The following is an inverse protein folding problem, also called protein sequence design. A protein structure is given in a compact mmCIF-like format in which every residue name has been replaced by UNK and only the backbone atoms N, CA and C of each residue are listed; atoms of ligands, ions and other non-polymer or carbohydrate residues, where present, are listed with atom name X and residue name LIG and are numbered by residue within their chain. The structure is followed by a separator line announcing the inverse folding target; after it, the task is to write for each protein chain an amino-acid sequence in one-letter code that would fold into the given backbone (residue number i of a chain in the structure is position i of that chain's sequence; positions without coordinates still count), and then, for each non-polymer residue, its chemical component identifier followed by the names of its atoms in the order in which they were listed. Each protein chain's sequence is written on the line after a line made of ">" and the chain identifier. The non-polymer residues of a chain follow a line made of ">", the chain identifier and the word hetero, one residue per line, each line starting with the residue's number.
data_IF_011658399789
#
_entry.id   IF_011658399789
#
_cell.length_a   1.000
_cell.length_b   1.000
_cell.length_c   1.000
_cell.angle_alpha   90.00
_cell.angle_beta   90.00
_cell.angle_gamma   90.00
#
_symmetry.space_group_name_H-M   'P 1'
#
loop_
_entity.id
_entity.type
_entity.pdbx_description
1 polymer ?
2 non-polymer ?
3 non-polymer ?
4 non-polymer ?
5 water ?
#
# COMPACT_ATOMS: atom_id res chain seq x y z
N UNK A 1 23.94 38.83 13.91
CA UNK A 1 22.81 37.94 13.64
C UNK A 1 23.27 36.69 12.87
N UNK A 2 22.42 35.67 12.85
CA UNK A 2 22.73 34.38 12.27
C UNK A 2 21.58 34.00 11.36
N UNK A 3 21.89 33.30 10.26
CA UNK A 3 20.86 32.68 9.44
C UNK A 3 21.25 31.25 9.12
N UNK A 4 20.26 30.44 8.78
CA UNK A 4 20.53 29.08 8.36
C UNK A 4 20.54 28.08 9.51
N UNK A 5 21.08 26.90 9.21
CA UNK A 5 21.06 25.77 10.13
C UNK A 5 22.15 25.89 11.19
N UNK A 6 21.77 25.73 12.44
CA UNK A 6 22.66 25.90 13.58
C UNK A 6 22.38 24.81 14.60
N UNK A 7 23.42 24.12 15.06
CA UNK A 7 23.24 23.10 16.10
C UNK A 7 23.54 23.70 17.47
N UNK A 8 22.54 23.65 18.35
CA UNK A 8 22.62 24.21 19.69
C UNK A 8 22.10 23.23 20.72
N UNK A 9 22.86 23.00 21.78
CA UNK A 9 22.43 22.17 22.90
C UNK A 9 21.81 20.85 22.42
N UNK A 10 22.50 20.19 21.49
CA UNK A 10 22.14 18.85 21.06
C UNK A 10 21.07 18.74 19.98
N UNK A 11 20.58 19.86 19.47
CA UNK A 11 19.53 19.81 18.45
C UNK A 11 19.81 20.80 17.33
N UNK A 12 19.25 20.52 16.16
CA UNK A 12 19.37 21.43 15.02
C UNK A 12 18.24 22.45 15.04
N UNK A 13 18.61 23.70 14.79
CA UNK A 13 17.66 24.82 14.66
C UNK A 13 17.88 25.48 13.31
N UNK A 14 16.83 26.13 12.81
CA UNK A 14 16.98 26.89 11.58
C UNK A 14 16.65 28.36 11.83
N UNK A 15 17.63 29.22 11.59
CA UNK A 15 17.44 30.67 11.71
C UNK A 15 16.97 31.23 10.38
N UNK A 16 15.84 31.94 10.38
CA UNK A 16 15.36 32.54 9.14
C UNK A 16 16.18 33.77 8.76
N UNK A 17 15.77 34.44 7.68
CA UNK A 17 16.53 35.55 7.15
C UNK A 17 16.61 36.74 8.10
N UNK A 18 15.65 36.85 9.01
CA UNK A 18 15.70 37.93 10.00
C UNK A 18 16.32 37.47 11.32
N UNK A 19 17.04 36.35 11.26
CA UNK A 19 17.81 35.87 12.39
C UNK A 19 16.96 35.32 13.51
N UNK A 20 15.76 34.86 13.18
CA UNK A 20 14.82 34.34 14.17
C UNK A 20 14.58 32.85 13.98
N UNK A 21 14.31 32.13 15.08
CA UNK A 21 14.09 30.69 14.97
C UNK A 21 12.80 30.36 14.25
N UNK A 22 12.88 29.38 13.35
CA UNK A 22 11.70 28.84 12.71
C UNK A 22 11.09 27.77 13.61
N UNK A 23 9.78 27.85 13.84
CA UNK A 23 9.10 26.92 14.73
C UNK A 23 7.76 26.50 14.13
N UNK A 24 7.41 25.23 14.31
CA UNK A 24 6.18 24.67 13.74
C UNK A 24 6.07 24.87 12.24
N UNK A 25 7.11 24.53 11.50
CA UNK A 25 7.12 24.80 10.07
C UNK A 25 8.17 23.99 9.35
N UNK A 26 7.93 23.79 8.07
CA UNK A 26 8.90 23.18 7.19
C UNK A 26 9.99 24.16 6.77
N UNK A 27 11.19 23.64 6.64
CA UNK A 27 12.27 24.32 5.95
C UNK A 27 12.89 23.31 5.00
N UNK A 28 12.60 23.46 3.71
CA UNK A 28 13.06 22.47 2.75
C UNK A 28 12.47 21.12 3.11
N UNK A 29 13.33 20.12 3.21
CA UNK A 29 12.91 18.75 3.49
C UNK A 29 12.78 18.46 4.99
N UNK A 30 13.00 19.48 5.81
CA UNK A 30 13.06 19.32 7.26
C UNK A 30 11.92 20.03 7.97
N UNK A 31 11.56 19.51 9.13
CA UNK A 31 10.47 20.10 9.90
C UNK A 31 10.95 20.60 11.25
N UNK A 32 10.66 21.85 11.57
CA UNK A 32 11.02 22.44 12.85
C UNK A 32 9.83 22.37 13.80
N UNK A 33 10.05 21.77 14.96
CA UNK A 33 8.97 21.53 15.91
C UNK A 33 8.63 22.78 16.75
N UNK A 34 7.76 22.62 17.74
CA UNK A 34 7.24 23.76 18.47
C UNK A 34 8.31 24.53 19.24
N UNK A 35 9.38 23.83 19.64
CA UNK A 35 10.46 24.46 20.38
C UNK A 35 11.60 24.87 19.43
N UNK A 36 11.40 24.68 18.13
CA UNK A 36 12.41 25.04 17.15
C UNK A 36 13.33 23.88 16.79
N UNK A 37 13.25 22.77 17.51
CA UNK A 37 14.15 21.66 17.24
C UNK A 37 13.75 20.94 15.98
N UNK A 38 14.73 20.62 15.14
CA UNK A 38 14.48 19.78 13.95
C UNK A 38 13.95 18.40 14.33
N UNK A 39 12.84 17.99 13.72
CA UNK A 39 12.33 16.64 13.92
C UNK A 39 13.29 15.60 13.36
N UNK A 40 13.43 14.48 14.06
CA UNK A 40 14.35 13.44 13.66
C UNK A 40 13.84 12.09 14.12
N UNK A 41 13.84 11.12 13.21
CA UNK A 41 13.38 9.76 13.50
C UNK A 41 12.05 9.77 14.23
N UNK A 42 11.08 10.50 13.67
CA UNK A 42 9.81 10.61 14.33
C UNK A 42 8.73 11.01 13.36
N UNK A 43 7.50 10.70 13.76
CA UNK A 43 6.29 11.05 13.04
C UNK A 43 5.77 12.41 13.47
N UNK A 44 5.30 13.19 12.50
CA UNK A 44 4.70 14.48 12.75
C UNK A 44 3.39 14.62 11.96
N UNK A 45 2.32 15.08 12.60
CA UNK A 45 1.13 15.43 11.87
C UNK A 45 1.11 16.92 11.57
N UNK A 46 1.04 17.25 10.28
CA UNK A 46 0.98 18.64 9.86
C UNK A 46 -0.49 19.01 9.63
N UNK A 47 -1.03 19.89 10.47
CA UNK A 47 -2.45 20.22 10.38
C UNK A 47 -2.75 20.99 9.10
N UNK A 48 -1.73 21.66 8.56
CA UNK A 48 -1.93 22.50 7.37
C UNK A 48 -1.95 21.68 6.08
N UNK A 49 -1.28 20.53 6.09
CA UNK A 49 -1.30 19.61 4.96
C UNK A 49 -2.29 18.48 5.18
N UNK A 50 -2.88 18.44 6.38
CA UNK A 50 -3.78 17.38 6.80
C UNK A 50 -3.18 16.00 6.55
N UNK A 51 -1.95 15.78 7.02
CA UNK A 51 -1.24 14.54 6.75
C UNK A 51 -0.13 14.25 7.75
N UNK A 52 0.14 12.96 7.94
CA UNK A 52 1.30 12.52 8.68
C UNK A 52 2.54 12.49 7.78
N UNK A 53 3.68 12.84 8.37
CA UNK A 53 4.98 12.73 7.72
C UNK A 53 5.96 12.03 8.65
N UNK A 54 6.91 11.30 8.07
CA UNK A 54 7.97 10.69 8.86
C UNK A 54 9.30 11.35 8.56
N UNK A 55 9.90 11.95 9.58
CA UNK A 55 11.24 12.51 9.42
C UNK A 55 12.28 11.43 9.75
N UNK A 56 13.19 11.22 8.80
CA UNK A 56 14.21 10.18 8.91
C UNK A 56 15.32 10.57 9.90
N UNK A 57 16.33 9.73 10.00
CA UNK A 57 17.41 9.94 10.98
C UNK A 57 18.24 11.18 10.67
N UNK A 58 18.27 11.59 9.40
CA UNK A 58 18.98 12.80 9.05
C UNK A 58 18.07 14.01 9.07
N UNK A 59 16.82 13.81 9.47
CA UNK A 59 15.85 14.90 9.53
C UNK A 59 14.98 15.05 8.28
N UNK A 60 15.41 14.47 7.16
CA UNK A 60 14.68 14.68 5.91
C UNK A 60 13.43 13.80 5.85
N UNK A 61 12.38 14.31 5.24
CA UNK A 61 11.14 13.52 5.24
C UNK A 61 11.28 12.34 4.30
N UNK A 62 10.64 11.25 4.69
CA UNK A 62 10.60 10.04 3.88
C UNK A 62 9.60 10.23 2.76
N UNK A 63 9.91 9.69 1.58
CA UNK A 63 8.99 9.74 0.46
C UNK A 63 9.21 8.50 -0.39
N UNK A 64 8.14 8.02 -1.04
CA UNK A 64 8.20 6.78 -1.81
C UNK A 64 8.86 5.67 -1.04
N UNK A 65 8.46 5.51 0.22
CA UNK A 65 9.18 4.62 1.11
C UNK A 65 8.29 4.07 2.19
N UNK A 66 8.65 2.88 2.67
CA UNK A 66 8.01 2.30 3.83
C UNK A 66 8.68 2.74 5.13
N UNK A 67 7.88 3.02 6.14
CA UNK A 67 8.36 3.14 7.50
C UNK A 67 7.49 2.21 8.34
N UNK A 68 8.07 1.07 8.71
CA UNK A 68 7.27 0.02 9.33
C UNK A 68 6.19 -0.39 8.35
N UNK A 69 4.96 -0.46 8.85
CA UNK A 69 3.80 -0.88 8.08
C UNK A 69 3.19 0.27 7.28
N UNK A 70 3.85 1.42 7.31
CA UNK A 70 3.28 2.66 6.76
C UNK A 70 4.00 3.08 5.48
N UNK A 71 3.26 3.67 4.53
CA UNK A 71 3.86 4.08 3.28
C UNK A 71 3.80 5.60 3.11
N UNK A 72 4.96 6.21 2.87
CA UNK A 72 5.02 7.62 2.57
C UNK A 72 5.01 7.83 1.07
N UNK A 73 4.02 8.59 0.58
CA UNK A 73 3.86 8.81 -0.85
C UNK A 73 4.96 9.75 -1.40
N UNK A 74 4.91 10.04 -2.70
CA UNK A 74 5.99 10.81 -3.33
C UNK A 74 6.08 12.23 -2.78
N UNK A 75 4.96 12.75 -2.24
CA UNK A 75 4.93 14.08 -1.63
C UNK A 75 5.21 14.04 -0.14
N UNK A 76 5.59 12.86 0.37
CA UNK A 76 5.89 12.67 1.77
C UNK A 76 4.71 12.27 2.64
N UNK A 77 3.50 12.48 2.14
CA UNK A 77 2.29 12.24 2.94
C UNK A 77 2.10 10.75 3.19
N UNK A 78 1.83 10.38 4.44
CA UNK A 78 1.51 8.99 4.75
C UNK A 78 0.20 8.60 4.09
N UNK A 79 0.21 7.49 3.37
CA UNK A 79 -1.00 6.98 2.76
C UNK A 79 -1.99 6.46 3.80
N UNK A 80 -3.28 6.70 3.54
CA UNK A 80 -4.34 6.34 4.47
C UNK A 80 -5.60 6.03 3.71
N UNK A 81 -6.13 4.82 3.89
CA UNK A 81 -7.37 4.41 3.25
C UNK A 81 -7.33 4.58 1.75
N UNK A 82 -6.26 4.08 1.12
CA UNK A 82 -6.07 4.32 -0.29
C UNK A 82 -5.10 3.33 -0.90
N UNK A 83 -5.22 3.19 -2.20
CA UNK A 83 -4.30 2.39 -3.00
C UNK A 83 -3.10 3.21 -3.43
N UNK A 84 -1.92 2.63 -3.35
CA UNK A 84 -0.73 3.26 -3.90
C UNK A 84 0.02 2.27 -4.77
N UNK A 85 0.70 2.79 -5.79
CA UNK A 85 1.58 1.97 -6.60
C UNK A 85 3.03 2.31 -6.30
N UNK A 86 3.78 1.31 -5.86
CA UNK A 86 5.20 1.48 -5.59
C UNK A 86 5.96 1.08 -6.85
N UNK A 87 6.49 2.06 -7.56
CA UNK A 87 7.14 1.83 -8.85
C UNK A 87 8.43 1.04 -8.70
N UNK A 88 9.06 1.15 -7.54
CA UNK A 88 10.33 0.45 -7.29
C UNK A 88 10.14 -1.05 -7.09
N UNK A 89 8.98 -1.42 -6.56
CA UNK A 89 8.64 -2.83 -6.40
C UNK A 89 7.64 -3.31 -7.45
N UNK A 90 7.18 -2.39 -8.29
CA UNK A 90 6.20 -2.69 -9.34
C UNK A 90 4.99 -3.41 -8.74
N UNK A 91 4.43 -2.81 -7.71
CA UNK A 91 3.40 -3.46 -6.92
C UNK A 91 2.39 -2.46 -6.38
N UNK A 92 1.12 -2.85 -6.42
CA UNK A 92 0.06 -2.10 -5.74
C UNK A 92 -0.06 -2.53 -4.28
N UNK A 93 -0.33 -1.57 -3.40
CA UNK A 93 -0.60 -1.86 -2.00
C UNK A 93 -1.84 -1.09 -1.58
N UNK A 94 -2.55 -1.61 -0.58
CA UNK A 94 -3.66 -0.88 0.01
C UNK A 94 -3.32 -0.53 1.45
N UNK A 95 -3.30 0.77 1.74
CA UNK A 95 -3.08 1.22 3.09
C UNK A 95 -4.42 1.49 3.75
N UNK A 96 -4.65 0.82 4.88
CA UNK A 96 -5.90 0.94 5.61
C UNK A 96 -6.04 2.34 6.19
N UNK A 97 -7.23 2.70 6.68
CA UNK A 97 -7.45 4.03 7.22
C UNK A 97 -6.55 4.31 8.42
N UNK A 98 -6.10 3.26 9.10
CA UNK A 98 -5.15 3.45 10.20
C UNK A 98 -3.71 3.59 9.70
N UNK A 99 -3.51 3.47 8.38
CA UNK A 99 -2.19 3.65 7.81
C UNK A 99 -1.44 2.37 7.47
N UNK A 100 -1.70 1.29 8.21
CA UNK A 100 -0.93 0.06 8.01
C UNK A 100 -1.41 -0.71 6.79
N UNK A 101 -0.49 -1.38 6.09
CA UNK A 101 -0.86 -2.03 4.84
C UNK A 101 -1.72 -3.27 5.09
N UNK A 102 -2.69 -3.50 4.22
CA UNK A 102 -3.50 -4.71 4.27
C UNK A 102 -2.67 -5.89 3.79
N UNK A 103 -2.85 -7.05 4.39
CA UNK A 103 -2.17 -8.25 3.94
C UNK A 103 -2.97 -9.51 4.25
N UNK A 104 -2.81 -10.52 3.40
CA UNK A 104 -3.62 -11.72 3.50
C UNK A 104 -5.11 -11.42 3.62
N UNK A 105 -5.60 -10.51 2.78
CA UNK A 105 -6.95 -10.02 2.96
C UNK A 105 -7.52 -9.45 1.69
N UNK A 106 -8.84 -9.52 1.55
CA UNK A 106 -9.52 -8.85 0.47
C UNK A 106 -9.71 -7.38 0.82
N UNK A 107 -9.70 -6.55 -0.21
CA UNK A 107 -10.07 -5.15 -0.11
C UNK A 107 -10.93 -4.88 -1.32
N UNK A 108 -12.24 -4.76 -1.12
CA UNK A 108 -13.13 -4.67 -2.26
C UNK A 108 -12.99 -5.92 -3.12
N UNK A 109 -12.79 -5.72 -4.41
CA UNK A 109 -12.67 -6.84 -5.36
C UNK A 109 -11.23 -7.34 -5.55
N UNK A 110 -10.33 -6.88 -4.68
CA UNK A 110 -8.89 -7.11 -4.84
C UNK A 110 -8.33 -7.88 -3.65
N UNK A 111 -7.24 -8.61 -3.89
CA UNK A 111 -6.66 -9.41 -2.83
C UNK A 111 -5.22 -8.97 -2.56
N UNK A 112 -4.88 -8.72 -1.30
CA UNK A 112 -3.52 -8.37 -0.91
C UNK A 112 -2.81 -9.60 -0.36
N UNK A 113 -1.66 -9.94 -0.95
CA UNK A 113 -0.91 -11.11 -0.52
C UNK A 113 -0.18 -10.89 0.82
N UNK A 114 0.60 -11.88 1.24
CA UNK A 114 1.16 -11.88 2.60
C UNK A 114 2.11 -10.72 2.88
N UNK A 115 2.76 -10.21 1.85
CA UNK A 115 3.64 -9.07 2.03
C UNK A 115 2.99 -7.77 1.57
N UNK A 116 1.67 -7.83 1.39
CA UNK A 116 0.89 -6.64 1.05
C UNK A 116 0.70 -6.41 -0.43
N UNK A 117 1.42 -7.13 -1.27
CA UNK A 117 1.34 -6.91 -2.72
C UNK A 117 -0.01 -7.38 -3.27
N UNK A 118 -0.65 -6.52 -4.06
CA UNK A 118 -1.90 -6.89 -4.70
C UNK A 118 -1.69 -7.99 -5.73
N UNK A 119 -2.53 -9.01 -5.67
CA UNK A 119 -2.48 -10.06 -6.66
C UNK A 119 -3.04 -9.56 -8.00
N UNK A 120 -2.46 -10.05 -9.10
CA UNK A 120 -2.76 -9.52 -10.42
C UNK A 120 -2.43 -10.57 -11.48
N UNK A 121 -3.43 -10.99 -12.26
CA UNK A 121 -3.23 -12.00 -13.30
C UNK A 121 -2.69 -13.30 -12.74
N UNK A 122 -3.29 -13.77 -11.65
CA UNK A 122 -2.74 -14.91 -10.93
C UNK A 122 -3.80 -15.57 -10.04
N UNK A 123 -3.55 -16.84 -9.75
CA UNK A 123 -4.37 -17.60 -8.83
C UNK A 123 -3.89 -17.40 -7.40
N UNK A 124 -4.85 -17.34 -6.48
CA UNK A 124 -4.57 -17.20 -5.06
C UNK A 124 -5.46 -18.14 -4.25
N UNK A 125 -4.87 -18.83 -3.27
CA UNK A 125 -5.66 -19.68 -2.40
C UNK A 125 -6.03 -18.93 -1.14
N UNK A 126 -7.33 -18.78 -0.91
CA UNK A 126 -7.80 -18.08 0.29
C UNK A 126 -7.98 -19.09 1.40
N UNK A 127 -7.10 -19.03 2.40
CA UNK A 127 -7.09 -19.99 3.49
C UNK A 127 -8.39 -20.01 4.27
N UNK A 128 -9.08 -18.86 4.34
CA UNK A 128 -10.32 -18.78 5.10
C UNK A 128 -11.49 -19.42 4.33
N UNK A 129 -11.58 -19.16 3.03
CA UNK A 129 -12.64 -19.75 2.23
C UNK A 129 -12.32 -21.19 1.83
N UNK A 130 -11.04 -21.57 1.94
CA UNK A 130 -10.54 -22.87 1.48
C UNK A 130 -10.92 -23.08 0.02
N UNK A 131 -10.54 -22.12 -0.81
CA UNK A 131 -10.85 -22.15 -2.24
C UNK A 131 -9.90 -21.28 -3.02
N UNK A 132 -9.70 -21.63 -4.29
CA UNK A 132 -8.90 -20.82 -5.20
C UNK A 132 -9.74 -19.71 -5.81
N UNK A 133 -9.09 -18.57 -6.03
CA UNK A 133 -9.66 -17.42 -6.72
C UNK A 133 -8.72 -17.02 -7.82
N UNK A 134 -9.26 -16.45 -8.90
CA UNK A 134 -8.38 -15.93 -9.93
C UNK A 134 -8.52 -14.42 -10.03
N UNK A 135 -7.40 -13.73 -9.85
CA UNK A 135 -7.40 -12.28 -9.99
C UNK A 135 -7.00 -11.91 -11.42
N UNK A 136 -7.84 -11.12 -12.08
CA UNK A 136 -7.65 -10.77 -13.48
C UNK A 136 -6.52 -9.73 -13.65
N UNK A 137 -6.32 -9.27 -14.88
CA UNK A 137 -5.15 -8.43 -15.16
C UNK A 137 -5.18 -7.10 -14.44
N UNK A 138 -6.36 -6.64 -14.02
CA UNK A 138 -6.41 -5.36 -13.30
C UNK A 138 -6.52 -5.58 -11.81
N UNK A 139 -6.42 -6.84 -11.38
CA UNK A 139 -6.50 -7.16 -9.97
C UNK A 139 -7.86 -7.66 -9.50
N UNK A 140 -8.93 -7.30 -10.21
CA UNK A 140 -10.28 -7.63 -9.75
C UNK A 140 -10.54 -9.11 -9.93
N UNK A 141 -11.20 -9.74 -8.96
CA UNK A 141 -11.38 -11.19 -9.07
C UNK A 141 -12.34 -11.52 -10.19
N UNK A 142 -12.07 -12.65 -10.86
CA UNK A 142 -12.92 -13.18 -11.91
C UNK A 142 -14.10 -13.92 -11.28
N UNK A 143 -15.28 -13.79 -11.89
CA UNK A 143 -16.44 -14.53 -11.42
C UNK A 143 -17.36 -14.84 -12.60
N UNK A 144 -18.10 -15.95 -12.47
CA UNK A 144 -19.02 -16.42 -13.51
C UNK A 144 -18.34 -16.45 -14.86
N UNK A 145 -17.13 -17.02 -14.91
CA UNK A 145 -16.31 -16.99 -16.12
C UNK A 145 -15.20 -18.04 -16.06
N UNK A 146 -14.68 -18.39 -17.23
CA UNK A 146 -13.60 -19.35 -17.32
C UNK A 146 -12.26 -18.66 -17.24
N UNK A 147 -11.31 -19.32 -16.58
CA UNK A 147 -9.90 -18.99 -16.71
C UNK A 147 -9.21 -20.26 -17.14
N UNK A 148 -8.85 -20.33 -18.42
CA UNK A 148 -8.38 -21.57 -18.99
C UNK A 148 -9.46 -22.62 -18.85
N UNK A 149 -9.09 -23.78 -18.31
CA UNK A 149 -10.01 -24.91 -18.16
C UNK A 149 -10.67 -24.94 -16.79
N UNK A 150 -10.56 -23.84 -16.05
CA UNK A 150 -11.18 -23.72 -14.74
C UNK A 150 -12.31 -22.70 -14.78
N UNK A 151 -13.33 -22.93 -13.95
CA UNK A 151 -14.45 -22.01 -13.91
C UNK A 151 -14.58 -21.35 -12.56
N UNK A 152 -14.65 -20.03 -12.57
CA UNK A 152 -14.89 -19.28 -11.34
C UNK A 152 -16.38 -19.00 -11.19
N UNK A 153 -16.94 -19.41 -10.06
CA UNK A 153 -18.38 -19.30 -9.84
C UNK A 153 -18.76 -17.85 -9.51
N UNK A 154 -20.03 -17.60 -9.22
CA UNK A 154 -20.52 -16.23 -9.08
C UNK A 154 -19.88 -15.49 -7.90
N UNK A 155 -19.44 -16.23 -6.88
CA UNK A 155 -18.77 -15.60 -5.75
C UNK A 155 -17.24 -15.62 -5.92
N UNK A 156 -16.80 -16.01 -7.11
CA UNK A 156 -15.39 -16.03 -7.44
C UNK A 156 -14.68 -17.35 -7.15
N UNK A 157 -15.32 -18.22 -6.39
CA UNK A 157 -14.69 -19.50 -6.02
C UNK A 157 -14.56 -20.44 -7.22
N UNK A 158 -13.40 -21.08 -7.31
CA UNK A 158 -13.20 -22.13 -8.31
C UNK A 158 -14.17 -23.27 -8.11
N UNK A 159 -14.81 -23.71 -9.20
CA UNK A 159 -15.73 -24.84 -9.16
C UNK A 159 -15.00 -26.17 -9.09
N UNK A 160 -15.55 -27.13 -8.35
CA UNK A 160 -15.04 -28.51 -8.35
C UNK A 160 -16.18 -29.52 -8.35
N UNK A 161 -16.00 -30.59 -9.12
CA UNK A 161 -16.98 -31.69 -9.22
C UNK A 161 -18.42 -31.20 -9.34
N UNK A 162 -18.70 -30.44 -10.39
CA UNK A 162 -20.03 -29.89 -10.57
C UNK A 162 -20.23 -29.46 -11.99
N UNK A 163 -21.50 -29.27 -12.35
CA UNK A 163 -21.86 -28.72 -13.65
C UNK A 163 -21.92 -27.21 -13.55
N UNK A 164 -21.29 -26.53 -14.51
CA UNK A 164 -21.15 -25.08 -14.45
C UNK A 164 -21.50 -24.41 -15.77
N UNK A 165 -21.63 -23.08 -15.72
CA UNK A 165 -21.80 -22.24 -16.90
C UNK A 165 -23.08 -22.61 -17.64
N UNK A 166 -24.21 -22.31 -17.01
CA UNK A 166 -25.52 -22.64 -17.56
C UNK A 166 -25.71 -24.14 -17.57
N UNK A 167 -25.05 -24.84 -16.65
CA UNK A 167 -25.13 -26.28 -16.55
C UNK A 167 -24.64 -27.04 -17.78
N UNK A 168 -23.73 -26.44 -18.55
CA UNK A 168 -23.29 -27.02 -19.81
C UNK A 168 -22.00 -27.84 -19.72
N UNK A 169 -21.17 -27.52 -18.72
CA UNK A 169 -19.83 -28.10 -18.64
C UNK A 169 -19.59 -28.76 -17.31
N UNK A 170 -18.98 -29.94 -17.32
CA UNK A 170 -18.67 -30.65 -16.09
C UNK A 170 -17.20 -30.46 -15.73
N UNK A 171 -16.95 -29.92 -14.53
CA UNK A 171 -15.58 -29.91 -14.06
C UNK A 171 -15.39 -31.00 -13.00
N UNK A 172 -14.29 -31.74 -13.11
CA UNK A 172 -14.00 -32.80 -12.16
C UNK A 172 -13.59 -32.26 -10.80
N UNK A 173 -13.31 -33.17 -9.86
CA UNK A 173 -12.94 -32.74 -8.51
C UNK A 173 -11.71 -31.84 -8.49
N UNK A 174 -10.80 -32.02 -9.46
CA UNK A 174 -9.60 -31.18 -9.53
C UNK A 174 -9.87 -29.78 -10.11
N UNK A 175 -11.11 -29.53 -10.53
CA UNK A 175 -11.49 -28.24 -11.08
C UNK A 175 -11.38 -28.13 -12.59
N UNK A 176 -10.81 -29.16 -13.22
CA UNK A 176 -10.51 -29.07 -14.64
C UNK A 176 -11.66 -29.55 -15.52
N UNK A 177 -12.05 -28.73 -16.49
CA UNK A 177 -12.89 -29.24 -17.58
C UNK A 177 -11.99 -30.03 -18.52
N UNK A 178 -12.17 -31.33 -18.57
CA UNK A 178 -11.30 -32.16 -19.40
C UNK A 178 -11.86 -32.19 -20.81
N UNK A 179 -11.11 -31.56 -21.73
CA UNK A 179 -11.56 -31.39 -23.11
C UNK A 179 -11.40 -32.67 -23.93
N UNK A 180 -12.51 -33.33 -24.20
CA UNK A 180 -12.52 -34.48 -25.10
C UNK A 180 -13.55 -34.23 -26.18
N UNK A 181 -13.08 -33.88 -27.38
CA UNK A 181 -14.00 -33.62 -28.47
C UNK A 181 -13.84 -34.67 -29.57
N UNK A 182 -14.86 -34.78 -30.43
CA UNK A 182 -14.80 -35.71 -31.54
C UNK A 182 -13.88 -35.20 -32.65
X LIG B 1 -5.12 -1.26 -9.93
X LIG B 1 -5.63 -1.86 -8.63
X LIG B 1 -7.60 -0.56 -8.78
X LIG B 1 -6.98 -1.57 -6.75
X LIG B 1 -5.76 0.26 -7.59
X LIG B 1 -5.87 -1.81 -11.01
X LIG B 1 -6.50 -0.93 -7.94
X LIG C 1 -3.92 -23.08 -11.84
X LIG C 1 -4.34 -24.31 -11.03
X LIG C 1 -4.63 -23.12 -8.99
X LIG C 1 -6.44 -23.33 -10.51
X LIG C 1 -5.67 -25.18 -9.35
X LIG C 1 -2.69 -22.58 -11.33
X LIG C 1 -5.26 -23.96 -9.97
X LIG D 1 21.70 17.54 9.51
X LIG D 1 20.56 18.55 9.54
X LIG D 1 21.19 19.02 7.31
X LIG D 1 19.53 20.30 8.36
X LIG D 1 21.78 20.50 9.03
X LIG D 1 21.18 16.23 9.66
X LIG D 1 20.77 19.60 8.56
X LIG E 1 -15.70 -22.98 -22.44
X LIG E 1 -14.27 -22.84 -21.94
X LIG E 1 -12.50 -24.07 -21.01
X LIG E 1 -14.69 -24.97 -21.08
X LIG E 1 -13.44 -24.70 -23.07
X LIG E 1 -16.24 -21.68 -22.63
X LIG E 1 -13.72 -24.15 -21.77
X LIG F 1 -16.78 -11.73 -3.38
X LIG F 1 -16.01 -12.37 -2.24
X LIG F 1 -14.33 -10.71 -2.52
X LIG F 1 -13.91 -12.61 -1.22
X LIG F 1 -14.09 -12.79 -3.56
X LIG F 1 -18.07 -12.32 -3.45
X LIG F 1 -14.58 -12.13 -2.39
X LIG G 1 6.93 -3.55 5.30
X LIG G 1 6.18 -3.12 4.05
X LIG G 1 5.29 -3.92 2.00
X LIG G 1 7.56 -4.25 2.54
X LIG G 1 5.87 -5.42 3.71
X LIG G 1 7.78 -2.51 5.75
X LIG G 1 6.22 -4.18 3.08
X LIG H 1 1.87 5.33 14.52
X LIG H 1 0.75 5.78 13.58
X LIG H 1 0.16 7.36 11.92
X LIG H 1 1.81 7.88 13.51
X LIG H 1 2.25 6.31 11.82
X LIG H 1 1.47 4.18 15.24
X LIG H 1 1.25 6.83 12.70
X LIG I 1 7.32 18.35 -0.01
X LIG I 1 6.28 19.04 0.87
X LIG I 1 7.87 19.77 2.49
X LIG I 1 5.60 19.49 3.06
X LIG I 1 6.96 17.63 2.63
X LIG I 1 8.17 19.34 -0.59
X LIG I 1 6.68 18.99 2.26
X LIG J 1 -6.10 -12.21 -17.47
X LIG J 1 -5.26 -12.23 -16.36
X LIG J 1 -7.36 -11.43 -17.10
X LIG J 1 -8.49 -12.25 -17.25
X LIG J 1 -7.50 -10.21 -18.00
X LIG J 1 -8.59 -9.44 -17.55
X LIG K 1 -10.28 1.28 5.30
X LIG K 1 -10.77 2.39 6.12
X LIG K 1 -10.09 1.75 3.93
X LIG K 1 -9.05 0.73 5.85
X LIG K 1 -11.30 0.23 5.36
X LIG L 1 -2.47 13.77 -1.68
X LIG L 1 -2.01 15.16 -1.71
X LIG L 1 -3.16 13.46 -2.92
X LIG L 1 -1.32 12.87 -1.55
X LIG L 1 -3.35 13.58 -0.54
#
# INVERSE_FOLDING_TARGET
>A
TTSGWVKQDGAWYYFDGNGNLVKNAWQGSYYLKADGKMAQSEWIYDSSYQAWYYLKSDGSYAKNAWQGAYYLKSNGKMAQGEWVYDSSYQAWYYLKSDGSYARNAWQGNYYLKSDGKMAKGEWVYDATYQAWYYLTSDGSYAYSTWQGNYYLKSDGKMAVNEWVDGGRYYVGADGVWKEVQA
>B hetero
1 CHT C4 C5 C6 C7 C8 O6 N1
>C hetero
1 CHT C4 C5 C6 C7 C8 O6 N1
>D hetero
1 CHT C4 C5 C6 C7 C8 O6 N1
>E hetero
1 CHT C4 C5 C6 C7 C8 O6 N1
>F hetero
1 CHT C4 C5 C6 C7 C8 O6 N1
>G hetero
1 CHT C4 C5 C6 C7 C8 O6 N1
>H hetero
1 CHT C4 C5 C6 C7 C8 O6 N1
>I hetero
1 CHT C4 C5 C6 C7 C8 O6 N1
>J hetero
1 GOL C1 O1 C2 O2 C3 O3
>K hetero
1 SO4 S O1 O2 O3 O4
>L hetero
1 SO4 S O1 O2 O3 O4
#
